data_IF_888481093093
#
_entry.id   IF_888481093093
#
_cell.length_a   1.000
_cell.length_b   1.000
_cell.length_c   1.000
_cell.angle_alpha   90.00
_cell.angle_beta   90.00
_cell.angle_gamma   90.00
#
_symmetry.space_group_name_H-M   'P 1'
#
loop_
_entity.id
_entity.type
_entity.pdbx_description
1 polymer ?
#
# COMPACT_ATOMS: atom_id res chain seq x y z
N UNK A 1 0.23 -4.61 -2.60
CA UNK A 1 0.45 -4.88 -3.58
C UNK A 1 1.73 -4.06 -4.32
N UNK A 2 2.64 -4.62 -5.50
CA UNK A 2 3.71 -4.08 -5.64
C UNK A 2 3.67 -2.77 -6.55
N UNK A 3 4.56 -1.65 -6.32
CA UNK A 3 4.89 -0.37 -7.63
C UNK A 3 4.88 -1.11 -8.77
N UNK A 4 4.51 -0.09 -9.35
CA UNK A 4 4.26 0.05 -11.23
C UNK A 4 5.70 0.48 -11.81
N UNK A 5 6.40 -0.17 -12.53
CA UNK A 5 7.85 0.68 -12.36
C UNK A 5 7.53 0.57 -14.38
N UNK A 6 8.00 2.67 -14.69
CA UNK A 6 7.53 2.97 -15.86
C UNK A 6 8.45 1.99 -16.71
N UNK A 7 7.92 2.02 -18.06
CA UNK A 7 8.67 1.18 -19.24
C UNK A 7 9.16 2.55 -20.04
N UNK A 8 8.82 3.67 -20.00
CA UNK A 8 9.88 4.74 -20.94
C UNK A 8 9.67 4.20 -22.46
N UNK A 9 8.10 4.36 -22.72
CA UNK A 9 8.49 4.86 -24.57
C UNK A 9 9.45 5.11 -25.90
N UNK A 10 10.09 4.96 -26.43
CA UNK A 10 10.54 5.80 -27.34
C UNK A 10 10.15 5.58 -28.69
N UNK A 11 10.01 6.73 -29.75
CA UNK A 11 9.54 6.39 -31.23
C UNK A 11 10.79 7.06 -32.58
N UNK A 12 11.85 6.79 -31.81
CA UNK A 12 13.16 6.91 -32.31
C UNK A 12 14.20 6.28 -31.86
N UNK A 13 14.70 4.95 -32.40
CA UNK A 13 15.82 3.80 -32.02
C UNK A 13 16.41 4.04 -33.50
N UNK A 14 17.59 5.06 -33.24
CA UNK A 14 19.18 4.49 -33.37
C UNK A 14 20.04 3.49 -33.08
N UNK A 15 20.53 2.68 -34.20
CA UNK A 15 22.04 2.14 -33.58
C UNK A 15 23.02 2.87 -33.67
N UNK A 16 23.79 2.49 -32.39
CA UNK A 16 24.78 2.83 -31.74
C UNK A 16 25.89 3.07 -32.60
N UNK A 17 26.48 2.09 -34.14
CA UNK A 17 27.23 1.64 -34.19
C UNK A 17 27.33 2.37 -35.82
N UNK A 18 26.16 2.45 -35.86
CA UNK A 18 25.80 2.69 -37.87
C UNK A 18 25.11 3.79 -38.02
N UNK A 19 24.31 4.85 -36.86
CA UNK A 19 23.69 5.67 -37.39
C UNK A 19 22.23 5.48 -38.14
N UNK A 20 22.18 3.92 -38.44
CA UNK A 20 20.98 4.06 -38.82
C UNK A 20 19.89 3.42 -38.41
N UNK A 21 19.18 4.25 -38.54
CA UNK A 21 17.32 4.34 -38.29
C UNK A 21 16.57 2.99 -38.09
N UNK A 22 16.31 2.20 -37.06
CA UNK A 22 15.94 1.34 -36.77
C UNK A 22 14.40 1.21 -36.82
N UNK A 23 14.17 2.34 -36.25
CA UNK A 23 12.25 2.53 -36.30
C UNK A 23 12.57 4.41 -36.62
N UNK A 24 11.16 4.62 -37.33
CA UNK A 24 11.36 5.89 -36.72
C UNK A 24 9.57 6.26 -37.21
N UNK A 25 8.91 6.87 -36.20
CA UNK A 25 7.56 6.70 -36.29
C UNK A 25 6.75 5.97 -36.09
N UNK A 26 6.24 5.17 -35.43
CA UNK A 26 5.00 3.85 -35.43
C UNK A 26 3.55 5.17 -36.02
N UNK A 27 2.76 4.42 -35.74
CA UNK A 27 1.16 5.13 -35.39
C UNK A 27 0.78 5.22 -34.10
N UNK A 28 1.40 4.61 -33.27
CA UNK A 28 1.38 4.47 -32.00
C UNK A 28 2.91 5.50 -31.16
N UNK A 29 2.57 7.02 -31.20
CA UNK A 29 3.61 7.82 -31.05
C UNK A 29 4.28 7.72 -29.47
N UNK A 30 5.22 7.75 -29.36
CA UNK A 30 5.90 8.25 -27.73
C UNK A 30 5.10 8.64 -26.92
N UNK A 31 4.94 10.09 -26.72
CA UNK A 31 3.86 11.20 -26.03
C UNK A 31 2.79 10.16 -25.71
N UNK A 32 2.20 9.63 -26.90
CA UNK A 32 0.49 8.80 -26.11
C UNK A 32 1.17 7.80 -25.24
N UNK A 33 1.99 6.91 -25.70
CA UNK A 33 2.56 5.81 -24.87
C UNK A 33 3.33 6.63 -23.41
N UNK A 34 4.13 7.19 -23.62
CA UNK A 34 4.32 7.73 -21.94
C UNK A 34 3.37 8.07 -21.17
N UNK A 35 2.59 9.01 -21.92
CA UNK A 35 1.11 9.35 -21.13
C UNK A 35 0.34 8.12 -20.42
N UNK A 36 0.27 7.48 -21.35
CA UNK A 36 -0.80 5.70 -20.62
C UNK A 36 -0.02 5.45 -19.34
N UNK A 37 1.52 4.98 -19.56
CA UNK A 37 2.34 4.80 -18.71
C UNK A 37 2.21 5.75 -17.70
N UNK A 38 2.27 6.92 -17.76
CA UNK A 38 2.15 7.76 -16.46
C UNK A 38 0.60 7.96 -15.63
N UNK A 39 0.00 7.39 -16.52
CA UNK A 39 -1.50 7.18 -15.81
C UNK A 39 -1.67 6.17 -14.92
N UNK A 40 -1.30 4.70 -15.49
CA UNK A 40 -0.83 3.29 -14.71
C UNK A 40 -0.31 4.07 -14.04
N UNK A 41 1.12 3.97 -13.65
CA UNK A 41 1.81 4.92 -12.27
C UNK A 41 1.20 5.42 -11.47
N UNK A 42 0.37 6.47 -11.68
CA UNK A 42 -0.29 7.37 -10.90
C UNK A 42 -1.45 6.96 -10.22
N UNK A 43 -2.01 5.61 -11.00
CA UNK A 43 -3.03 4.83 -10.70
C UNK A 43 -3.10 3.85 -9.63
N UNK A 44 -1.50 2.96 -9.91
CA UNK A 44 -1.46 2.00 -9.16
C UNK A 44 -0.98 2.83 -7.63
N UNK A 45 0.03 4.00 -8.16
CA UNK A 45 0.17 4.38 -6.57
C UNK A 45 -0.93 4.76 -5.74
N UNK A 46 -2.01 5.55 -6.10
CA UNK A 46 -2.80 5.71 -5.75
C UNK A 46 -3.76 4.19 -4.54
N UNK A 47 -3.67 3.29 -5.51
CA UNK A 47 -4.12 2.13 -5.13
C UNK A 47 -3.91 1.70 -3.74
N UNK A 48 -2.07 1.45 -4.23
CA UNK A 48 -1.24 0.99 -2.96
C UNK A 48 -2.13 1.96 -1.66
N UNK A 49 -1.78 3.18 -1.98
CA UNK A 49 -2.54 4.15 -0.83
C UNK A 49 -3.37 3.65 0.17
N UNK A 50 -4.56 3.95 -1.58
CA UNK A 50 -6.07 3.39 -0.51
C UNK A 50 -6.13 2.07 0.14
N UNK A 51 -5.22 1.06 -0.17
CA UNK A 51 -5.34 -0.54 0.38
C UNK A 51 -4.94 -0.43 1.85
N UNK A 52 -3.89 0.47 1.96
CA UNK A 52 -3.32 0.83 3.47
C UNK A 52 -4.12 1.43 4.31
N UNK A 53 -4.85 2.65 3.98
CA UNK A 53 -6.03 3.52 4.35
C UNK A 53 -7.19 2.71 4.39
N UNK A 54 -7.69 1.96 4.22
CA UNK A 54 -8.87 0.84 4.13
C UNK A 54 -8.32 -0.11 5.06
N UNK A 55 -7.17 -0.61 4.84
CA UNK A 55 -6.58 -1.41 5.97
C UNK A 55 -6.58 -0.95 7.01
N UNK A 56 -6.37 0.24 7.47
CA UNK A 56 -6.16 0.77 8.62
C UNK A 56 -8.06 1.28 9.27
N UNK A 57 -8.70 1.77 8.35
CA UNK A 57 -10.07 2.26 8.77
C UNK A 57 -10.52 0.79 9.38
N UNK A 58 -10.13 -0.34 8.59
CA UNK A 58 -11.19 -1.37 9.04
C UNK A 58 -10.37 -2.18 10.60
N UNK A 59 -9.30 -2.24 10.42
CA UNK A 59 -8.80 -2.26 11.63
C UNK A 59 -9.76 -0.91 12.40
N UNK A 60 -9.97 0.20 12.69
CA UNK A 60 -10.64 0.91 13.38
C UNK A 60 -11.60 0.61 13.75
N UNK A 61 -12.38 -0.14 12.17
CA UNK A 61 -14.22 -0.28 12.56
C UNK A 61 -14.04 -1.45 13.44
N UNK A 62 -13.29 -2.37 13.27
CA UNK A 62 -13.11 -3.91 13.91
C UNK A 62 -13.24 -3.51 15.55
N UNK A 63 -12.46 -2.77 15.77
CA UNK A 63 -12.15 -2.19 17.45
C UNK A 63 -13.35 -1.52 17.89
N UNK A 64 -13.77 -0.65 17.12
CA UNK A 64 -14.99 -0.04 17.52
C UNK A 64 -16.64 -0.62 17.62
N UNK A 65 -16.63 -2.09 16.53
CA UNK A 65 -17.19 -2.57 16.59
C UNK A 65 -17.34 -3.27 17.83
N UNK A 66 -16.37 -4.04 18.50
CA UNK A 66 -16.03 -5.03 19.40
C UNK A 66 -16.27 -4.16 20.82
N UNK A 67 -16.09 -2.97 21.01
CA UNK A 67 -16.07 -2.52 22.32
C UNK A 67 -17.55 -1.80 21.99
N UNK A 68 -18.34 -1.88 20.94
CA UNK A 68 -19.78 -1.48 21.04
C UNK A 68 -20.18 -2.72 21.76
N UNK A 69 -20.39 -3.94 21.05
CA UNK A 69 -20.41 -5.10 21.65
C UNK A 69 -20.65 -5.82 22.81
N UNK A 70 -18.98 -5.19 23.43
CA UNK A 70 -18.90 -5.22 24.75
C UNK A 70 -19.14 -4.02 25.90
N UNK A 71 -19.79 -3.55 25.55
CA UNK A 71 -20.24 -2.38 26.03
C UNK A 71 -19.08 -1.65 27.07
N UNK A 72 -17.86 -1.49 26.59
CA UNK A 72 -16.45 -0.54 26.66
C UNK A 72 -16.88 0.72 26.19
N UNK A 73 -17.49 1.55 26.91
CA UNK A 73 -17.81 3.09 26.46
C UNK A 73 -16.82 3.76 26.78
N UNK A 74 -15.55 3.57 27.54
CA UNK A 74 -14.51 4.19 28.13
C UNK A 74 -12.98 3.71 27.47
N UNK A 75 -12.69 4.90 27.09
CA UNK A 75 -10.79 4.56 26.87
C UNK A 75 -10.18 3.33 25.70
N UNK A 76 -11.39 3.40 24.64
CA UNK A 76 -10.74 2.73 23.05
C UNK A 76 -9.83 3.23 22.44
N UNK A 77 -8.76 2.60 22.46
CA UNK A 77 -7.64 3.30 21.67
C UNK A 77 -6.88 2.22 21.21
N UNK A 78 -6.57 3.11 19.64
CA UNK A 78 -6.19 1.95 18.76
C UNK A 78 -4.72 2.36 18.50
N UNK A 79 -3.53 1.84 18.97
CA UNK A 79 -2.11 2.38 19.08
C UNK A 79 -1.56 1.44 17.88
N UNK A 80 -1.34 1.58 16.68
CA UNK A 80 -0.17 0.46 16.18
C UNK A 80 1.56 0.46 16.65
N UNK A 81 1.88 -0.52 17.03
CA UNK A 81 3.20 -0.62 17.09
C UNK A 81 4.25 -1.16 16.79
N UNK A 82 4.18 -0.99 15.57
CA UNK A 82 5.47 -0.92 14.29
C UNK A 82 6.37 -1.72 14.54
N UNK A 83 7.12 -1.30 16.01
CA UNK A 83 8.30 -1.63 16.70
C UNK A 83 8.59 -2.40 17.38
N UNK A 84 7.23 -2.94 18.46
CA UNK A 84 6.57 -3.80 19.48
C UNK A 84 7.30 -5.10 19.69
N UNK A 85 8.75 -5.30 19.69
CA UNK A 85 8.94 -6.84 20.15
C UNK A 85 8.78 -7.67 20.86
N UNK A 86 8.52 -7.42 22.24
CA UNK A 86 7.79 -7.89 23.35
C UNK A 86 7.26 -6.87 24.38
N UNK A 87 6.24 -6.99 24.89
CA UNK A 87 5.14 -6.29 26.16
C UNK A 87 5.93 -7.03 27.47
N UNK A 88 6.37 -6.18 28.26
CA UNK A 88 6.25 -6.95 29.87
C UNK A 88 5.29 -6.22 30.69
N UNK A 89 4.25 -7.45 31.37
CA UNK A 89 3.28 -7.49 32.16
C UNK A 89 3.72 -7.50 33.55
N UNK A 90 3.22 -6.15 33.90
CA UNK A 90 3.64 -5.93 35.33
C UNK A 90 2.72 -6.63 36.44
N UNK A 91 1.37 -6.40 36.28
CA UNK A 91 0.12 -7.43 36.96
C UNK A 91 -0.67 -7.21 35.85
N UNK A 92 -1.55 -8.54 36.42
CA UNK A 92 -2.18 -9.25 36.05
C UNK A 92 -2.17 -10.63 34.82
N UNK A 93 -3.13 -11.79 34.33
CA UNK A 93 -2.55 -13.17 34.06
C UNK A 93 -3.16 -12.15 32.29
N UNK A 94 -2.05 -13.25 31.66
CA UNK A 94 -1.94 -13.09 30.03
C UNK A 94 -2.95 -14.93 29.54
N UNK A 95 -3.80 -14.60 29.08
CA UNK A 95 -4.34 -15.86 28.08
C UNK A 95 -3.79 -16.12 26.94
N UNK A 96 -2.96 -16.86 26.30
CA UNK A 96 -1.97 -16.73 25.50
C UNK A 96 -3.10 -17.50 24.10
N UNK A 97 -3.85 -18.24 24.69
CA UNK A 97 -5.22 -18.66 23.53
C UNK A 97 -6.20 -17.85 22.96
N UNK A 98 -6.74 -16.88 24.49
CA UNK A 98 -7.30 -15.73 24.04
C UNK A 98 -7.19 -14.65 23.66
N UNK A 99 -5.58 -14.43 23.84
CA UNK A 99 -4.97 -12.86 23.44
C UNK A 99 -5.36 -11.94 24.14
N UNK A 100 -5.95 -11.72 25.91
CA UNK A 100 -6.60 -11.24 26.62
C UNK A 100 -6.01 -11.01 27.60
N UNK A 101 -5.59 -10.14 28.48
CA UNK A 101 -4.95 -9.66 29.65
C UNK A 101 -6.03 -9.52 30.69
N UNK A 102 -6.54 -10.01 31.55
CA UNK A 102 -6.98 -10.18 32.91
C UNK A 102 -6.34 -9.02 33.84
N UNK A 103 -7.08 -8.57 34.27
CA UNK A 103 -6.65 -7.62 35.82
C UNK A 103 -7.15 -8.55 37.47
#
# INVERSE_FOLDING_TARGET
>A
MNSYEKIGWLDHVEDVATGEVIQEGTPVSQTNMNHMDEGIYQNREAVILHEAQIADAQKEIKVLKDATLNNMTNNVFLINFDSVNSVAITSGIYDPVARKLYV
#
